data_IF_830179329310
#
_entry.id   IF_830179329310
#
_cell.length_a   1.000
_cell.length_b   1.000
_cell.length_c   1.000
_cell.angle_alpha   90.00
_cell.angle_beta   90.00
_cell.angle_gamma   90.00
#
_symmetry.space_group_name_H-M   'P 1'
#
loop_
_entity.id
_entity.type
_entity.pdbx_description
1 polymer ?
2 polymer ?
#
# COMPACT_ATOMS: atom_id res chain seq x y z
N UNK A 1 0.02 8.68 31.90
CA UNK A 1 0.96 7.60 31.45
C UNK A 1 2.07 8.22 30.59
N UNK A 2 2.70 7.43 29.72
CA UNK A 2 4.13 7.60 29.33
C UNK A 2 4.30 8.36 28.01
N UNK A 3 3.24 8.66 27.25
CA UNK A 3 3.35 9.53 26.05
C UNK A 3 3.77 10.92 26.51
N UNK A 4 3.06 11.44 27.52
CA UNK A 4 3.30 12.79 28.11
C UNK A 4 4.72 12.84 28.69
N UNK A 5 5.18 11.74 29.30
CA UNK A 5 6.45 11.68 30.07
C UNK A 5 7.65 11.41 29.14
N UNK A 6 7.42 10.80 27.96
CA UNK A 6 8.49 10.37 27.02
C UNK A 6 8.54 11.28 25.78
N UNK A 7 7.40 11.73 25.26
CA UNK A 7 7.29 12.45 23.97
C UNK A 7 6.74 13.87 24.18
N UNK A 8 7.07 14.76 23.23
CA UNK A 8 6.58 16.16 23.14
C UNK A 8 5.98 16.39 21.75
N UNK A 9 4.72 16.83 21.67
CA UNK A 9 3.99 17.06 20.40
C UNK A 9 4.49 18.35 19.74
N UNK A 10 4.41 18.43 18.41
CA UNK A 10 4.65 19.65 17.61
C UNK A 10 3.54 19.74 16.55
N UNK A 11 3.86 20.25 15.36
CA UNK A 11 2.83 20.74 14.38
C UNK A 11 1.94 19.60 13.89
N UNK A 12 0.71 19.96 13.50
CA UNK A 12 -0.25 19.16 12.70
C UNK A 12 0.41 18.72 11.39
N UNK A 13 0.28 17.44 11.03
CA UNK A 13 0.79 16.86 9.75
C UNK A 13 -0.39 16.37 8.91
N UNK A 14 -1.44 15.84 9.54
CA UNK A 14 -2.67 15.37 8.86
C UNK A 14 -3.80 15.11 9.84
N UNK A 15 -5.04 15.17 9.34
CA UNK A 15 -6.29 14.93 10.12
C UNK A 15 -7.00 13.70 9.55
N UNK A 16 -7.66 12.92 10.42
CA UNK A 16 -8.48 11.75 10.04
C UNK A 16 -9.93 11.94 10.46
N UNK A 17 -10.74 10.90 10.31
CA UNK A 17 -12.15 10.86 10.78
C UNK A 17 -12.16 10.84 12.30
N UNK A 18 -11.29 10.01 12.91
CA UNK A 18 -11.16 9.84 14.38
C UNK A 18 -9.70 9.91 14.82
N UNK A 19 -8.82 10.48 14.00
CA UNK A 19 -7.36 10.54 14.24
C UNK A 19 -6.76 11.83 13.70
N UNK A 20 -5.72 12.32 14.38
CA UNK A 20 -4.81 13.40 13.91
C UNK A 20 -3.39 12.83 13.96
N UNK A 21 -2.51 13.28 13.07
CA UNK A 21 -1.06 12.91 13.05
C UNK A 21 -0.25 14.19 13.20
N UNK A 22 0.66 14.18 14.18
CA UNK A 22 1.43 15.37 14.65
C UNK A 22 2.89 14.97 14.80
N UNK A 23 3.83 15.80 14.34
CA UNK A 23 5.29 15.54 14.51
C UNK A 23 5.57 15.56 16.01
N UNK A 24 6.33 14.59 16.52
CA UNK A 24 6.71 14.49 17.95
C UNK A 24 8.20 14.12 18.08
N UNK A 25 8.71 14.16 19.32
CA UNK A 25 10.13 13.89 19.66
C UNK A 25 10.17 13.05 20.94
N UNK A 26 10.69 11.82 20.86
CA UNK A 26 11.11 11.02 22.04
C UNK A 26 12.26 11.79 22.69
N UNK A 27 12.02 12.35 23.88
CA UNK A 27 12.78 13.52 24.41
C UNK A 27 14.23 13.11 24.72
N UNK A 28 14.45 12.00 25.42
CA UNK A 28 15.81 11.57 25.86
C UNK A 28 16.57 10.92 24.69
N UNK A 29 15.89 10.69 23.55
CA UNK A 29 16.49 10.19 22.29
C UNK A 29 16.83 11.37 21.38
N UNK A 30 15.99 12.41 21.37
CA UNK A 30 16.09 13.54 20.42
C UNK A 30 15.90 13.09 18.99
N UNK A 31 15.11 12.04 18.78
CA UNK A 31 14.71 11.50 17.46
C UNK A 31 13.26 11.90 17.21
N UNK A 32 12.95 12.41 16.02
CA UNK A 32 11.58 12.90 15.68
C UNK A 32 10.80 11.78 14.99
N UNK A 33 9.48 11.79 15.15
CA UNK A 33 8.53 10.73 14.75
C UNK A 33 7.19 11.35 14.33
N UNK A 34 6.30 10.53 13.79
CA UNK A 34 4.91 10.90 13.42
C UNK A 34 3.96 10.18 14.38
N UNK A 35 3.39 10.92 15.33
CA UNK A 35 2.40 10.42 16.32
C UNK A 35 0.99 10.51 15.72
N UNK A 36 0.45 9.39 15.23
CA UNK A 36 -0.99 9.25 14.90
C UNK A 36 -1.72 9.15 16.24
N UNK A 37 -2.51 10.16 16.58
CA UNK A 37 -3.28 10.23 17.86
C UNK A 37 -4.74 9.93 17.53
N UNK A 38 -5.27 8.85 18.08
CA UNK A 38 -6.61 8.28 17.72
C UNK A 38 -7.54 8.43 18.93
N UNK A 39 -8.64 9.14 18.74
CA UNK A 39 -9.76 9.24 19.72
C UNK A 39 -10.46 7.87 19.80
N UNK A 40 -10.05 7.04 20.76
CA UNK A 40 -10.57 5.66 20.99
C UNK A 40 -12.06 5.72 21.37
N UNK A 41 -12.49 6.83 21.96
CA UNK A 41 -13.91 7.10 22.31
C UNK A 41 -14.78 7.00 21.05
N UNK A 42 -14.38 7.70 19.98
CA UNK A 42 -15.16 7.81 18.71
C UNK A 42 -15.19 6.48 17.96
N UNK A 43 -14.25 5.56 18.21
CA UNK A 43 -14.08 4.32 17.40
C UNK A 43 -15.25 3.36 17.62
N UNK A 44 -15.67 2.68 16.53
CA UNK A 44 -16.65 1.57 16.53
C UNK A 44 -15.95 0.26 16.93
N UNK A 45 -16.68 -0.86 16.86
CA UNK A 45 -16.19 -2.21 17.23
C UNK A 45 -15.10 -2.64 16.24
N UNK A 46 -15.43 -2.73 14.95
CA UNK A 46 -14.51 -3.19 13.87
C UNK A 46 -13.33 -2.22 13.73
N UNK A 47 -13.54 -0.93 14.04
CA UNK A 47 -12.47 0.11 14.02
C UNK A 47 -11.41 -0.24 15.08
N UNK A 48 -11.86 -0.57 16.30
CA UNK A 48 -10.99 -1.01 17.43
C UNK A 48 -10.17 -2.24 17.03
N UNK A 49 -10.82 -3.25 16.47
CA UNK A 49 -10.18 -4.53 16.04
C UNK A 49 -9.03 -4.23 15.08
N UNK A 50 -9.30 -3.46 14.02
CA UNK A 50 -8.33 -3.06 12.97
C UNK A 50 -7.12 -2.36 13.60
N UNK A 51 -7.35 -1.51 14.61
CA UNK A 51 -6.29 -0.74 15.33
C UNK A 51 -5.31 -1.69 16.03
N UNK A 52 -5.83 -2.66 16.79
CA UNK A 52 -5.02 -3.68 17.52
C UNK A 52 -4.18 -4.45 16.51
N UNK A 53 -4.83 -4.95 15.45
CA UNK A 53 -4.22 -5.66 14.31
C UNK A 53 -3.10 -4.80 13.71
N UNK A 54 -3.43 -3.57 13.30
CA UNK A 54 -2.49 -2.60 12.67
C UNK A 54 -1.23 -2.44 13.54
N UNK A 55 -1.40 -2.38 14.86
CA UNK A 55 -0.30 -2.16 15.84
C UNK A 55 0.60 -3.39 15.93
N UNK A 56 0.02 -4.59 16.01
CA UNK A 56 0.76 -5.88 16.13
C UNK A 56 1.49 -6.19 14.82
N UNK A 57 0.82 -6.01 13.67
CA UNK A 57 1.35 -6.35 12.32
C UNK A 57 2.50 -5.42 11.97
N UNK A 58 2.30 -4.10 12.06
CA UNK A 58 3.35 -3.08 11.80
C UNK A 58 4.62 -3.45 12.59
N UNK A 59 4.44 -3.80 13.87
CA UNK A 59 5.53 -4.07 14.85
C UNK A 59 6.30 -5.34 14.47
N UNK A 60 5.68 -6.26 13.71
CA UNK A 60 6.36 -7.46 13.15
C UNK A 60 7.39 -7.05 12.09
N UNK A 61 7.12 -5.96 11.36
CA UNK A 61 7.86 -5.57 10.14
C UNK A 61 8.90 -4.49 10.47
N UNK A 62 10.12 -4.67 9.96
CA UNK A 62 11.23 -3.68 10.05
C UNK A 62 11.97 -3.71 8.71
N UNK A 63 11.70 -2.75 7.84
CA UNK A 63 12.27 -2.62 6.47
C UNK A 63 12.32 -1.15 6.09
N UNK A 64 13.41 -0.66 5.44
CA UNK A 64 13.49 0.74 5.05
C UNK A 64 12.29 1.20 4.19
N UNK A 65 11.72 0.29 3.40
CA UNK A 65 10.59 0.58 2.48
C UNK A 65 9.25 0.25 3.15
N UNK A 66 9.22 0.17 4.48
CA UNK A 66 7.97 0.01 5.28
C UNK A 66 8.01 1.06 6.40
N UNK A 67 6.92 1.80 6.59
CA UNK A 67 6.78 2.86 7.63
C UNK A 67 6.78 2.14 8.99
N UNK A 68 7.86 2.28 9.76
CA UNK A 68 8.08 1.49 11.00
C UNK A 68 7.20 2.06 12.12
N UNK A 69 6.53 1.18 12.85
CA UNK A 69 5.91 1.48 14.15
C UNK A 69 6.97 1.25 15.22
N UNK A 70 7.28 2.29 16.00
CA UNK A 70 8.36 2.29 17.02
C UNK A 70 7.76 2.04 18.39
N UNK A 71 6.49 2.44 18.60
CA UNK A 71 5.84 2.46 19.94
C UNK A 71 4.31 2.48 19.77
N UNK A 72 3.61 2.10 20.83
CA UNK A 72 2.13 2.04 20.91
C UNK A 72 1.70 2.28 22.36
N UNK A 73 1.02 3.40 22.63
CA UNK A 73 0.59 3.81 24.01
C UNK A 73 -0.93 4.02 23.99
N UNK A 74 -1.60 3.86 25.13
CA UNK A 74 -3.07 4.03 25.32
C UNK A 74 -3.34 4.94 26.53
N UNK A 75 -4.31 5.86 26.42
CA UNK A 75 -4.64 6.88 27.45
C UNK A 75 -6.16 7.13 27.53
N UNK A 76 -6.93 6.12 27.93
CA UNK A 76 -8.39 6.21 28.24
C UNK A 76 -9.18 6.56 26.97
N UNK A 77 -9.00 7.76 26.42
CA UNK A 77 -9.75 8.26 25.25
C UNK A 77 -8.87 8.39 24.00
N UNK A 78 -7.56 8.14 24.11
CA UNK A 78 -6.58 8.29 23.01
C UNK A 78 -5.60 7.11 22.99
N UNK A 79 -5.39 6.52 21.81
CA UNK A 79 -4.24 5.63 21.51
C UNK A 79 -3.23 6.41 20.65
N UNK A 80 -1.94 6.35 21.01
CA UNK A 80 -0.81 6.99 20.28
C UNK A 80 0.00 5.90 19.57
N UNK A 81 0.04 5.96 18.23
CA UNK A 81 0.92 5.13 17.37
C UNK A 81 2.10 5.97 16.93
N UNK A 82 3.31 5.60 17.36
CA UNK A 82 4.57 6.35 17.07
C UNK A 82 5.24 5.72 15.85
N UNK A 83 5.13 6.40 14.70
CA UNK A 83 5.58 5.92 13.37
C UNK A 83 6.86 6.65 12.95
N UNK A 84 7.46 6.22 11.84
CA UNK A 84 8.52 6.96 11.11
C UNK A 84 7.96 8.36 10.80
N UNK A 85 8.80 9.39 10.85
CA UNK A 85 8.47 10.72 10.31
C UNK A 85 8.58 10.61 8.78
N UNK A 86 7.57 11.13 8.06
CA UNK A 86 7.47 11.05 6.57
C UNK A 86 6.87 12.37 6.09
N UNK A 87 7.63 13.10 5.27
CA UNK A 87 7.36 14.51 4.88
C UNK A 87 7.07 14.64 3.38
N UNK A 88 7.23 13.58 2.58
CA UNK A 88 7.14 13.64 1.11
C UNK A 88 5.72 13.45 0.57
N UNK A 89 4.75 13.14 1.44
CA UNK A 89 3.35 12.93 1.06
C UNK A 89 3.13 11.59 0.38
N UNK A 90 2.00 11.43 -0.33
CA UNK A 90 1.57 10.17 -0.97
C UNK A 90 2.17 10.05 -2.37
N UNK A 91 2.38 8.82 -2.84
CA UNK A 91 2.83 8.51 -4.22
C UNK A 91 1.75 8.95 -5.22
N UNK A 92 0.46 8.86 -4.81
CA UNK A 92 -0.72 9.29 -5.60
C UNK A 92 -0.55 10.76 -5.99
N UNK A 93 -0.38 11.62 -4.99
CA UNK A 93 -0.25 13.10 -5.13
C UNK A 93 0.98 13.42 -5.98
N UNK A 94 2.05 12.61 -5.88
CA UNK A 94 3.32 12.79 -6.64
C UNK A 94 3.13 12.33 -8.10
N UNK A 95 2.27 11.35 -8.35
CA UNK A 95 1.95 10.87 -9.73
C UNK A 95 1.12 11.93 -10.44
N UNK A 96 0.13 12.51 -9.77
CA UNK A 96 -0.75 13.57 -10.33
C UNK A 96 0.14 14.76 -10.73
N UNK A 97 0.92 15.28 -9.79
CA UNK A 97 1.84 16.43 -9.94
C UNK A 97 2.80 16.22 -11.13
N UNK A 98 3.29 14.99 -11.32
CA UNK A 98 4.26 14.61 -12.37
C UNK A 98 3.57 13.84 -13.50
N UNK A 99 2.32 13.41 -13.29
CA UNK A 99 1.39 12.87 -14.32
C UNK A 99 1.76 11.42 -14.67
N UNK A 100 3.00 11.13 -15.06
CA UNK A 100 3.55 9.75 -15.25
C UNK A 100 5.04 9.74 -14.91
N UNK A 101 5.63 8.54 -14.78
CA UNK A 101 7.08 8.30 -14.49
C UNK A 101 7.77 7.71 -15.71
N UNK A 102 9.01 8.12 -15.98
CA UNK A 102 9.94 7.44 -16.93
C UNK A 102 10.05 5.97 -16.53
N UNK A 103 10.38 5.08 -17.48
CA UNK A 103 10.55 3.63 -17.22
C UNK A 103 11.58 3.45 -16.10
N UNK A 104 12.67 4.22 -16.14
CA UNK A 104 13.77 4.20 -15.15
C UNK A 104 13.22 4.41 -13.73
N UNK A 105 12.52 5.52 -13.50
CA UNK A 105 11.93 5.89 -12.18
C UNK A 105 10.89 4.83 -11.81
N UNK A 106 9.97 4.55 -12.73
CA UNK A 106 8.92 3.50 -12.58
C UNK A 106 9.54 2.21 -12.06
N UNK A 107 10.67 1.80 -12.65
CA UNK A 107 11.45 0.60 -12.23
C UNK A 107 11.98 0.79 -10.80
N UNK A 108 12.58 1.95 -10.51
CA UNK A 108 13.20 2.24 -9.20
C UNK A 108 12.11 2.25 -8.11
N UNK A 109 10.92 2.74 -8.46
CA UNK A 109 9.77 2.86 -7.53
C UNK A 109 9.19 1.48 -7.23
N UNK A 110 8.73 0.76 -8.26
CA UNK A 110 8.07 -0.57 -8.14
C UNK A 110 9.03 -1.54 -7.43
N UNK A 111 10.33 -1.39 -7.68
CA UNK A 111 11.45 -2.13 -7.01
C UNK A 111 11.27 -2.10 -5.49
N UNK A 112 11.14 -0.90 -4.92
CA UNK A 112 11.07 -0.65 -3.45
C UNK A 112 9.78 -1.25 -2.88
N UNK A 113 8.66 -1.05 -3.56
CA UNK A 113 7.33 -1.61 -3.19
C UNK A 113 7.48 -3.14 -3.09
N UNK A 114 8.05 -3.77 -4.12
CA UNK A 114 8.22 -5.23 -4.24
C UNK A 114 9.07 -5.77 -3.07
N UNK A 115 10.17 -5.08 -2.74
CA UNK A 115 11.04 -5.47 -1.61
C UNK A 115 10.23 -5.44 -0.31
N UNK A 116 9.52 -4.34 -0.06
CA UNK A 116 8.63 -4.15 1.10
C UNK A 116 7.59 -5.27 1.14
N UNK A 117 6.98 -5.56 0.00
CA UNK A 117 5.95 -6.63 -0.16
C UNK A 117 6.62 -7.96 0.17
N UNK A 118 7.82 -8.20 -0.36
CA UNK A 118 8.62 -9.44 -0.09
C UNK A 118 8.79 -9.61 1.43
N UNK A 119 9.24 -8.57 2.13
CA UNK A 119 9.42 -8.60 3.60
C UNK A 119 8.11 -9.04 4.26
N UNK A 120 7.00 -8.39 3.89
CA UNK A 120 5.64 -8.69 4.40
C UNK A 120 5.33 -10.18 4.25
N UNK A 121 5.41 -10.67 3.02
CA UNK A 121 5.16 -12.09 2.65
C UNK A 121 6.10 -13.03 3.41
N UNK A 122 7.37 -12.64 3.59
CA UNK A 122 8.39 -13.40 4.36
C UNK A 122 8.03 -13.44 5.85
N UNK A 123 7.34 -12.41 6.34
CA UNK A 123 6.84 -12.29 7.74
C UNK A 123 5.40 -12.83 7.87
N UNK A 124 4.89 -13.56 6.88
CA UNK A 124 3.52 -14.09 6.86
C UNK A 124 2.46 -13.01 6.96
N UNK A 125 2.71 -11.82 6.40
CA UNK A 125 1.73 -10.69 6.35
C UNK A 125 1.35 -10.42 4.89
N UNK A 126 0.04 -10.27 4.63
CA UNK A 126 -0.55 -9.78 3.35
C UNK A 126 -1.26 -8.45 3.62
N UNK A 127 -0.90 -7.39 2.90
CA UNK A 127 -1.41 -5.99 3.07
C UNK A 127 -2.87 -5.90 2.63
N UNK A 128 -3.16 -6.32 1.40
CA UNK A 128 -4.50 -6.44 0.78
C UNK A 128 -4.99 -5.10 0.21
N UNK A 129 -4.45 -3.97 0.66
CA UNK A 129 -4.91 -2.62 0.25
C UNK A 129 -3.77 -1.83 -0.37
N UNK A 130 -2.93 -2.48 -1.17
CA UNK A 130 -1.82 -1.80 -1.90
C UNK A 130 -2.43 -0.84 -2.93
N UNK A 131 -2.11 0.46 -2.79
CA UNK A 131 -2.49 1.53 -3.75
C UNK A 131 -1.63 2.77 -3.49
N UNK A 132 -1.46 3.65 -4.50
CA UNK A 132 -0.59 4.83 -4.37
C UNK A 132 -0.92 5.76 -3.19
N UNK A 133 -2.15 5.72 -2.67
CA UNK A 133 -2.56 6.47 -1.46
C UNK A 133 -1.80 5.94 -0.23
N UNK A 134 -1.54 4.64 -0.19
CA UNK A 134 -0.92 3.92 0.97
C UNK A 134 0.57 3.68 0.69
N UNK A 135 1.15 4.40 -0.26
CA UNK A 135 2.61 4.44 -0.53
C UNK A 135 3.08 5.89 -0.37
N UNK A 136 4.01 6.13 0.55
CA UNK A 136 4.41 7.48 1.04
C UNK A 136 5.88 7.75 0.69
N UNK A 137 6.21 8.97 0.24
CA UNK A 137 7.62 9.40 -0.04
C UNK A 137 8.25 9.95 1.25
N UNK A 138 9.43 9.45 1.61
CA UNK A 138 10.18 9.78 2.86
C UNK A 138 10.21 11.29 3.10
N UNK A 139 10.57 12.06 2.07
CA UNK A 139 10.75 13.55 2.12
C UNK A 139 10.42 14.16 0.75
N UNK A 140 10.58 15.48 0.64
CA UNK A 140 10.38 16.26 -0.62
C UNK A 140 11.59 16.06 -1.57
N UNK A 141 12.65 15.36 -1.13
CA UNK A 141 13.90 15.14 -1.90
C UNK A 141 13.62 14.29 -3.14
N UNK A 142 14.42 14.47 -4.20
CA UNK A 142 14.15 13.98 -5.58
C UNK A 142 14.63 12.53 -5.76
N UNK A 143 15.07 11.87 -4.68
CA UNK A 143 15.33 10.41 -4.64
C UNK A 143 14.85 9.79 -3.34
N UNK A 144 13.86 10.41 -2.67
CA UNK A 144 13.34 9.99 -1.36
C UNK A 144 12.77 8.58 -1.45
N UNK A 145 13.01 7.75 -0.43
CA UNK A 145 12.56 6.34 -0.35
C UNK A 145 11.03 6.28 -0.31
N UNK A 146 10.45 5.23 -0.89
CA UNK A 146 9.00 4.90 -0.83
C UNK A 146 8.78 3.89 0.30
N UNK A 147 7.83 4.16 1.20
CA UNK A 147 7.50 3.31 2.37
C UNK A 147 6.03 2.91 2.31
N UNK A 148 5.75 1.61 2.49
CA UNK A 148 4.37 1.04 2.53
C UNK A 148 3.73 1.37 3.88
N UNK A 149 2.48 1.84 3.87
CA UNK A 149 1.73 2.33 5.05
C UNK A 149 0.29 1.78 5.06
N UNK A 150 -0.43 2.03 6.17
CA UNK A 150 -1.84 1.63 6.43
C UNK A 150 -1.98 0.10 6.29
N UNK A 151 -1.69 -0.62 7.39
CA UNK A 151 -1.85 -2.10 7.51
C UNK A 151 -3.13 -2.43 8.29
N UNK A 152 -4.03 -1.44 8.43
CA UNK A 152 -5.36 -1.59 9.05
C UNK A 152 -6.16 -2.75 8.48
N UNK A 153 -5.98 -3.08 7.20
CA UNK A 153 -6.65 -4.22 6.52
C UNK A 153 -5.67 -5.39 6.31
N UNK A 154 -4.45 -5.34 6.84
CA UNK A 154 -3.44 -6.42 6.68
C UNK A 154 -3.90 -7.65 7.47
N UNK A 155 -3.47 -8.84 7.03
CA UNK A 155 -3.82 -10.14 7.69
C UNK A 155 -2.55 -10.98 7.81
N UNK A 156 -2.57 -11.94 8.75
CA UNK A 156 -1.49 -12.94 8.96
C UNK A 156 -1.90 -14.25 8.27
N UNK A 157 -0.94 -14.95 7.69
CA UNK A 157 -1.15 -16.21 6.91
C UNK A 157 -0.12 -17.24 7.38
N UNK A 158 -0.39 -18.52 7.13
CA UNK A 158 0.49 -19.67 7.48
C UNK A 158 1.12 -20.18 6.17
N UNK A 159 2.42 -19.90 5.97
CA UNK A 159 3.17 -20.26 4.77
C UNK A 159 2.46 -19.81 3.50
N UNK A 160 2.04 -20.76 2.67
CA UNK A 160 1.41 -20.54 1.33
C UNK A 160 -0.07 -20.94 1.37
N UNK A 161 -0.63 -21.14 2.57
CA UNK A 161 -2.05 -21.56 2.76
C UNK A 161 -2.97 -20.40 2.39
N UNK A 162 -3.96 -20.66 1.54
CA UNK A 162 -5.02 -19.70 1.14
C UNK A 162 -6.26 -19.99 2.01
N UNK A 163 -7.01 -18.96 2.37
CA UNK A 163 -8.32 -19.07 3.07
C UNK A 163 -9.18 -17.87 2.69
N UNK A 164 -10.50 -17.97 2.88
CA UNK A 164 -11.42 -16.82 2.75
C UNK A 164 -11.24 -15.87 3.95
N UNK A 165 -10.45 -14.81 3.76
CA UNK A 165 -10.14 -13.80 4.81
C UNK A 165 -11.14 -12.64 4.76
N UNK A 166 -12.13 -12.69 3.85
CA UNK A 166 -13.22 -11.70 3.75
C UNK A 166 -13.04 -10.77 2.55
N UNK A 167 -14.11 -10.11 2.13
CA UNK A 167 -14.09 -9.05 1.09
C UNK A 167 -13.57 -7.77 1.75
N UNK A 168 -12.41 -7.29 1.28
CA UNK A 168 -11.73 -6.10 1.81
C UNK A 168 -10.74 -5.57 0.76
N UNK A 169 -10.56 -4.25 0.73
CA UNK A 169 -9.63 -3.54 -0.18
C UNK A 169 -10.33 -2.43 -0.95
N UNK A 170 -9.65 -1.90 -1.97
CA UNK A 170 -10.07 -0.74 -2.80
C UNK A 170 -10.40 -1.23 -4.20
N UNK A 171 -11.61 -0.93 -4.74
CA UNK A 171 -12.12 -1.57 -5.96
C UNK A 171 -11.13 -1.67 -7.12
N UNK A 172 -10.41 -0.58 -7.44
CA UNK A 172 -9.43 -0.52 -8.54
C UNK A 172 -8.33 -1.57 -8.40
N UNK A 173 -7.96 -1.94 -7.17
CA UNK A 173 -6.75 -2.75 -6.86
C UNK A 173 -7.10 -4.16 -6.36
N UNK A 174 -8.40 -4.49 -6.26
CA UNK A 174 -8.90 -5.81 -5.80
C UNK A 174 -8.48 -6.90 -6.79
N UNK A 175 -7.92 -8.00 -6.30
CA UNK A 175 -7.50 -9.17 -7.12
C UNK A 175 -8.75 -9.88 -7.64
N UNK A 176 -8.67 -10.57 -8.81
CA UNK A 176 -9.77 -11.40 -9.28
C UNK A 176 -10.26 -12.46 -8.27
N UNK A 177 -9.34 -13.10 -7.53
CA UNK A 177 -9.67 -14.22 -6.61
C UNK A 177 -10.58 -13.71 -5.49
N UNK A 178 -10.29 -12.53 -4.95
CA UNK A 178 -11.12 -11.86 -3.91
C UNK A 178 -12.54 -11.68 -4.48
N UNK A 179 -12.65 -11.08 -5.67
CA UNK A 179 -13.95 -10.75 -6.31
C UNK A 179 -14.74 -12.02 -6.64
N UNK A 180 -14.06 -13.13 -6.98
CA UNK A 180 -14.67 -14.45 -7.26
C UNK A 180 -15.14 -15.11 -5.96
N UNK A 181 -14.67 -14.59 -4.81
CA UNK A 181 -14.99 -15.07 -3.44
C UNK A 181 -14.23 -16.39 -3.18
N UNK A 182 -13.12 -16.60 -3.90
CA UNK A 182 -12.19 -17.76 -3.70
C UNK A 182 -11.29 -17.48 -2.51
N UNK A 183 -10.81 -18.53 -1.81
CA UNK A 183 -9.73 -18.35 -0.84
C UNK A 183 -8.51 -17.73 -1.52
N UNK A 184 -7.77 -16.89 -0.81
CA UNK A 184 -6.66 -16.08 -1.38
C UNK A 184 -5.53 -15.93 -0.35
N UNK A 185 -4.42 -15.31 -0.77
CA UNK A 185 -3.21 -15.10 0.05
C UNK A 185 -2.28 -14.06 -0.56
N UNK A 186 -0.98 -14.36 -0.57
CA UNK A 186 0.10 -13.39 -0.93
C UNK A 186 -0.14 -12.82 -2.33
N UNK A 187 -0.54 -13.65 -3.32
CA UNK A 187 -0.67 -13.18 -4.71
C UNK A 187 -1.54 -11.93 -4.90
N UNK A 188 -2.51 -11.64 -4.02
CA UNK A 188 -3.38 -10.44 -4.15
C UNK A 188 -2.51 -9.17 -4.18
N UNK A 189 -1.48 -9.08 -3.32
CA UNK A 189 -0.58 -7.90 -3.22
C UNK A 189 0.20 -7.70 -4.53
N UNK A 190 0.50 -8.79 -5.25
CA UNK A 190 1.24 -8.78 -6.54
C UNK A 190 0.31 -8.32 -7.67
N UNK A 191 -0.97 -8.69 -7.61
CA UNK A 191 -2.01 -8.10 -8.49
C UNK A 191 -2.00 -6.58 -8.33
N UNK A 192 -2.06 -6.09 -7.08
CA UNK A 192 -2.09 -4.66 -6.73
C UNK A 192 -0.84 -3.95 -7.29
N UNK A 193 0.31 -4.63 -7.30
CA UNK A 193 1.58 -4.10 -7.88
C UNK A 193 1.43 -3.90 -9.39
N UNK A 194 0.77 -4.83 -10.08
CA UNK A 194 0.48 -4.72 -11.52
C UNK A 194 -0.23 -3.42 -11.83
N UNK A 195 -1.29 -3.12 -11.09
CA UNK A 195 -2.18 -1.94 -11.31
C UNK A 195 -1.39 -0.67 -10.99
N UNK A 196 -0.56 -0.70 -9.95
CA UNK A 196 0.28 0.46 -9.51
C UNK A 196 1.37 0.75 -10.55
N UNK A 197 2.04 -0.31 -11.04
CA UNK A 197 3.09 -0.22 -12.09
C UNK A 197 2.48 0.39 -13.36
N UNK A 198 1.34 -0.15 -13.81
CA UNK A 198 0.58 0.32 -14.99
C UNK A 198 0.32 1.82 -14.86
N UNK A 199 -0.10 2.27 -13.67
CA UNK A 199 -0.40 3.70 -13.38
C UNK A 199 0.88 4.53 -13.47
N UNK A 200 2.00 4.04 -12.94
CA UNK A 200 3.30 4.76 -12.95
C UNK A 200 3.69 5.12 -14.39
N UNK A 201 3.56 4.17 -15.33
CA UNK A 201 4.14 4.28 -16.69
C UNK A 201 3.36 5.28 -17.55
N UNK A 202 2.03 5.12 -17.65
CA UNK A 202 1.17 5.93 -18.58
C UNK A 202 0.32 6.94 -17.81
N UNK A 203 0.24 6.84 -16.47
CA UNK A 203 -0.36 7.87 -15.61
C UNK A 203 -1.84 7.66 -15.35
N UNK A 204 -2.43 6.57 -15.88
CA UNK A 204 -3.87 6.21 -15.70
C UNK A 204 -4.00 4.70 -15.44
N UNK A 205 -5.12 4.24 -14.82
CA UNK A 205 -5.26 2.86 -14.39
C UNK A 205 -5.82 1.91 -15.45
N UNK A 206 -5.47 0.61 -15.38
CA UNK A 206 -5.87 -0.37 -16.40
C UNK A 206 -7.31 -0.89 -16.26
N UNK A 207 -7.89 -0.75 -15.06
CA UNK A 207 -9.28 -1.18 -14.74
C UNK A 207 -10.07 0.01 -14.20
N UNK A 208 -11.07 0.47 -14.96
CA UNK A 208 -12.05 1.47 -14.46
C UNK A 208 -13.34 1.39 -15.28
N UNK A 209 -14.46 1.38 -14.56
CA UNK A 209 -15.79 1.74 -15.09
C UNK A 209 -16.50 2.57 -14.01
N UNK A 210 -17.36 3.51 -14.42
CA UNK A 210 -18.20 4.31 -13.51
C UNK A 210 -19.16 3.36 -12.79
N UNK A 211 -19.55 2.28 -13.49
CA UNK A 211 -20.40 1.16 -12.99
C UNK A 211 -19.50 0.14 -12.29
N UNK A 212 -19.59 0.05 -10.97
CA UNK A 212 -18.73 -0.80 -10.10
C UNK A 212 -18.85 -2.28 -10.50
N UNK A 213 -20.07 -2.77 -10.79
CA UNK A 213 -20.34 -4.20 -11.08
C UNK A 213 -19.76 -4.58 -12.46
N UNK A 214 -19.54 -3.59 -13.32
CA UNK A 214 -18.85 -3.76 -14.64
C UNK A 214 -17.33 -3.71 -14.39
N UNK A 215 -16.87 -2.78 -13.57
CA UNK A 215 -15.45 -2.72 -13.11
C UNK A 215 -15.00 -4.11 -12.63
N UNK A 216 -15.80 -4.74 -11.76
CA UNK A 216 -15.48 -6.05 -11.11
C UNK A 216 -15.44 -7.17 -12.15
N UNK A 217 -16.19 -7.05 -13.25
CA UNK A 217 -16.17 -8.00 -14.40
C UNK A 217 -14.88 -7.76 -15.20
N UNK A 218 -14.52 -6.49 -15.39
CA UNK A 218 -13.28 -6.05 -16.11
C UNK A 218 -12.06 -6.67 -15.43
N UNK A 219 -12.04 -6.69 -14.10
CA UNK A 219 -10.92 -7.22 -13.26
C UNK A 219 -10.88 -8.75 -13.40
N UNK A 220 -12.05 -9.39 -13.24
CA UNK A 220 -12.20 -10.87 -13.21
C UNK A 220 -11.87 -11.49 -14.57
N UNK A 221 -12.12 -10.77 -15.67
CA UNK A 221 -11.85 -11.24 -17.05
C UNK A 221 -10.40 -10.96 -17.46
N UNK A 222 -9.65 -10.22 -16.65
CA UNK A 222 -8.28 -9.76 -16.98
C UNK A 222 -8.28 -8.76 -18.11
N UNK A 223 -9.39 -8.02 -18.27
CA UNK A 223 -9.71 -7.15 -19.43
C UNK A 223 -9.03 -5.79 -19.27
N UNK A 224 -7.70 -5.74 -19.44
CA UNK A 224 -6.89 -4.51 -19.52
C UNK A 224 -6.26 -4.47 -20.91
N UNK A 225 -5.67 -3.33 -21.29
CA UNK A 225 -5.10 -3.11 -22.63
C UNK A 225 -3.89 -2.18 -22.55
N UNK A 226 -3.14 -2.08 -23.65
CA UNK A 226 -1.99 -1.16 -23.85
C UNK A 226 -2.28 -0.30 -25.08
N UNK A 227 -3.20 0.70 -24.97
CA UNK A 227 -3.60 1.51 -26.12
C UNK A 227 -2.43 2.28 -26.78
N UNK A 228 -2.38 2.27 -28.11
CA UNK A 228 -1.52 3.14 -28.96
C UNK A 228 -2.01 4.59 -28.84
N UNK A 229 -1.14 5.62 -28.96
CA UNK A 229 0.29 5.45 -29.24
C UNK A 229 1.21 5.39 -28.01
N UNK A 230 0.74 5.89 -26.87
CA UNK A 230 1.49 6.07 -25.59
C UNK A 230 2.25 4.80 -25.16
N UNK A 231 1.69 3.61 -25.41
CA UNK A 231 2.27 2.31 -24.98
C UNK A 231 3.26 1.76 -26.02
N UNK A 232 3.32 2.36 -27.23
CA UNK A 232 4.14 1.86 -28.37
C UNK A 232 5.63 2.16 -28.11
N UNK A 233 5.94 3.15 -27.28
CA UNK A 233 7.33 3.53 -26.88
C UNK A 233 7.69 2.96 -25.49
N UNK A 234 6.74 2.29 -24.81
CA UNK A 234 7.01 1.47 -23.59
C UNK A 234 7.62 0.14 -24.06
N UNK A 235 8.59 -0.40 -23.30
CA UNK A 235 9.38 -1.61 -23.69
C UNK A 235 8.55 -2.87 -23.45
N UNK A 236 8.74 -3.93 -24.26
CA UNK A 236 7.99 -5.19 -24.06
C UNK A 236 8.28 -5.90 -22.73
N UNK A 237 9.44 -5.66 -22.12
CA UNK A 237 9.83 -6.25 -20.80
C UNK A 237 9.05 -5.55 -19.68
N UNK A 238 8.71 -4.27 -19.85
CA UNK A 238 7.85 -3.50 -18.92
C UNK A 238 6.44 -4.10 -18.95
N UNK A 239 5.89 -4.25 -20.16
CA UNK A 239 4.56 -4.88 -20.41
C UNK A 239 4.59 -6.33 -19.93
N UNK A 240 5.70 -7.04 -20.17
CA UNK A 240 5.86 -8.47 -19.78
C UNK A 240 5.67 -8.61 -18.27
N UNK A 241 6.44 -7.84 -17.48
CA UNK A 241 6.35 -7.86 -16.01
C UNK A 241 4.89 -7.63 -15.60
N UNK A 242 4.25 -6.59 -16.13
CA UNK A 242 2.82 -6.21 -15.84
C UNK A 242 1.91 -7.41 -16.12
N UNK A 243 2.01 -8.01 -17.30
CA UNK A 243 1.18 -9.18 -17.70
C UNK A 243 1.35 -10.30 -16.67
N UNK A 244 2.56 -10.47 -16.11
CA UNK A 244 2.87 -11.53 -15.13
C UNK A 244 2.18 -11.21 -13.80
N UNK A 245 2.08 -9.92 -13.47
CA UNK A 245 1.43 -9.40 -12.24
C UNK A 245 -0.10 -9.47 -12.40
N UNK A 246 -0.62 -9.10 -13.56
CA UNK A 246 -2.08 -9.12 -13.85
C UNK A 246 -2.44 -10.43 -14.54
N UNK A 247 -1.99 -11.54 -13.95
CA UNK A 247 -2.44 -12.92 -14.25
C UNK A 247 -3.67 -13.19 -13.39
N UNK A 248 -4.75 -13.68 -14.01
CA UNK A 248 -6.09 -13.95 -13.42
C UNK A 248 -5.97 -15.01 -12.31
N UNK A 249 -5.20 -16.06 -12.57
CA UNK A 249 -4.95 -17.18 -11.64
C UNK A 249 -3.83 -16.80 -10.67
N UNK A 250 -4.12 -16.65 -9.35
CA UNK A 250 -3.05 -16.37 -8.38
C UNK A 250 -1.92 -17.43 -8.49
N UNK A 251 -2.31 -18.69 -8.69
CA UNK A 251 -1.42 -19.88 -8.81
C UNK A 251 -0.36 -19.66 -9.89
N UNK A 252 -0.68 -18.91 -10.96
CA UNK A 252 0.24 -18.64 -12.11
C UNK A 252 0.89 -17.26 -11.99
N UNK A 253 0.38 -16.40 -11.11
CA UNK A 253 0.86 -15.01 -10.92
C UNK A 253 2.27 -15.01 -10.34
N UNK A 254 3.13 -14.12 -10.83
CA UNK A 254 4.54 -13.93 -10.38
C UNK A 254 4.53 -13.51 -8.90
N UNK A 255 5.48 -14.00 -8.11
CA UNK A 255 5.67 -13.62 -6.68
C UNK A 255 6.63 -12.43 -6.61
N UNK A 256 6.75 -11.82 -5.42
CA UNK A 256 7.64 -10.68 -5.12
C UNK A 256 9.09 -11.09 -5.37
N UNK A 257 9.49 -12.25 -4.85
CA UNK A 257 10.81 -12.88 -5.09
C UNK A 257 11.12 -12.86 -6.59
N UNK A 258 10.21 -13.40 -7.40
CA UNK A 258 10.40 -13.64 -8.85
C UNK A 258 10.48 -12.30 -9.59
N UNK A 259 9.65 -11.34 -9.20
CA UNK A 259 9.51 -10.01 -9.83
C UNK A 259 10.79 -9.19 -9.62
N UNK A 260 11.40 -9.30 -8.43
CA UNK A 260 12.68 -8.61 -8.12
C UNK A 260 13.79 -9.14 -9.03
N UNK A 261 13.66 -10.37 -9.53
CA UNK A 261 14.65 -11.02 -10.46
C UNK A 261 14.25 -10.79 -11.93
N UNK A 262 13.18 -10.04 -12.22
CA UNK A 262 12.74 -9.69 -13.60
C UNK A 262 13.76 -8.75 -14.22
N UNK A 263 14.20 -8.99 -15.49
CA UNK A 263 15.19 -8.13 -16.15
C UNK A 263 14.87 -6.63 -16.07
N UNK A 264 13.60 -6.26 -16.24
CA UNK A 264 13.14 -4.84 -16.22
C UNK A 264 13.53 -4.17 -14.90
N UNK A 265 13.61 -4.93 -13.81
CA UNK A 265 14.05 -4.44 -12.46
C UNK A 265 15.52 -4.81 -12.23
N UNK A 266 15.89 -6.07 -12.52
CA UNK A 266 17.25 -6.65 -12.30
C UNK A 266 18.36 -5.82 -12.97
N UNK A 267 18.08 -5.21 -14.12
CA UNK A 267 19.08 -4.59 -15.03
C UNK A 267 18.69 -3.14 -15.33
N UNK B 7 -9.20 8.10 -22.26
CA UNK B 7 -8.57 7.09 -21.35
C UNK B 7 -9.31 7.07 -20.00
N UNK B 8 -9.24 5.93 -19.31
CA UNK B 8 -9.72 5.76 -17.91
C UNK B 8 -9.06 6.82 -17.03
N UNK B 9 -9.80 7.43 -16.11
CA UNK B 9 -9.32 8.50 -15.19
C UNK B 9 -8.77 7.84 -13.92
N UNK B 10 -7.65 8.37 -13.40
CA UNK B 10 -7.06 7.99 -12.08
C UNK B 10 -7.71 8.85 -11.00
N UNK B 11 -8.37 8.22 -10.03
CA UNK B 11 -9.08 8.91 -8.90
C UNK B 11 -8.69 8.25 -7.57
N UNK B 12 -8.70 9.05 -6.51
CA UNK B 12 -8.65 8.61 -5.10
C UNK B 12 -9.85 7.68 -4.87
N UNK B 13 -9.60 6.47 -4.36
CA UNK B 13 -10.63 5.42 -4.12
C UNK B 13 -10.58 4.99 -2.66
N UNK B 14 -11.74 4.70 -2.08
CA UNK B 14 -11.90 4.39 -0.63
C UNK B 14 -11.93 2.87 -0.44
N UNK B 15 -11.56 2.42 0.76
CA UNK B 15 -11.30 1.01 1.11
C UNK B 15 -12.60 0.37 1.59
N UNK B 16 -12.91 -0.84 1.10
CA UNK B 16 -13.96 -1.73 1.66
C UNK B 16 -13.32 -2.62 2.74
N UNK B 17 -14.10 -2.92 3.77
CA UNK B 17 -13.66 -3.63 4.99
C UNK B 17 -14.71 -4.69 5.36
N UNK B 18 -15.99 -4.41 5.09
CA UNK B 18 -17.16 -5.31 5.31
C UNK B 18 -17.07 -5.95 6.69
#
# INVERSE_FOLDING_TARGET
>A
TRFTEEYQLFEELGKGAFSVVRRCVKVLAGQEYAAKIINTKKLSARDHQKLEREARICRLLKHPNIVRLHDSISEEGHHYLIFDLVTGGELFEDIVAREYYSEADASHCIQQILEAVLHCHQMGVVHRNLKPENLLLASKLKGAAVKLADFGLAIEVEGEQQAWFGFAGTPGYLSPEVLRKDPYGKPVDLWACGVILYILLVGYPPFWDEDQHRLYKQIKAGAYDFPSPEWDTVTPEAKDLINKMLTINPSKRITAAEALKHPWISHR
>B
KAQKKNRNKLRRQHDYDTFVDL
#
